data_IF_442118509638
#
_entry.id   IF_442118509638
#
_cell.length_a   1.000
_cell.length_b   1.000
_cell.length_c   1.000
_cell.angle_alpha   90.00
_cell.angle_beta   90.00
_cell.angle_gamma   90.00
#
_symmetry.space_group_name_H-M   'P 1'
#
loop_
_entity.id
_entity.type
_entity.pdbx_description
1 polymer ?
#
# COMPACT_ATOMS: atom_id res chain seq x y z
N UNK A 1 -10.38 -14.18 7.42
CA UNK A 1 -10.44 -12.85 7.18
C UNK A 1 -10.78 -12.61 5.86
N UNK A 2 -11.77 -11.81 5.79
CA UNK A 2 -11.38 -11.40 4.06
C UNK A 2 -11.55 -10.11 4.02
N UNK A 3 -11.72 -8.98 2.95
CA UNK A 3 -11.97 -7.95 2.81
C UNK A 3 -13.04 -7.85 2.27
N UNK A 4 -13.93 -7.07 2.99
CA UNK A 4 -15.85 -6.95 2.49
C UNK A 4 -15.39 -5.61 1.80
N UNK A 5 -14.99 -4.55 2.16
CA UNK A 5 -15.07 -3.18 1.38
C UNK A 5 -13.47 -2.63 2.09
N UNK A 6 -13.74 -1.63 0.54
CA UNK A 6 -12.16 -0.71 0.33
C UNK A 6 -12.81 1.00 0.31
N UNK A 7 -12.78 1.62 1.32
CA UNK A 7 -12.94 3.07 1.15
C UNK A 7 -11.82 3.85 0.61
N UNK A 8 -12.03 4.49 -0.85
CA UNK A 8 -11.02 5.34 -1.16
C UNK A 8 -11.57 7.40 -0.65
N UNK A 9 -10.29 7.60 -0.20
CA UNK A 9 -10.35 8.88 0.56
C UNK A 9 -9.80 9.95 0.42
N UNK A 10 -9.67 10.71 -0.38
CA UNK A 10 -8.85 12.02 -1.52
C UNK A 10 -8.59 12.94 -0.01
N UNK A 11 -7.24 13.25 0.09
CA UNK A 11 -6.97 14.18 0.86
C UNK A 11 -6.29 15.48 -0.05
N UNK A 12 -6.43 16.45 -0.34
CA UNK A 12 -5.62 17.39 -0.38
C UNK A 12 -4.64 18.87 1.04
N UNK A 13 -4.02 19.63 0.39
CA UNK A 13 -3.64 20.36 1.53
C UNK A 13 -2.88 21.61 0.44
N UNK A 14 -4.02 22.82 0.81
CA UNK A 14 -3.25 24.25 -0.53
C UNK A 14 -2.95 24.95 0.47
N UNK A 15 -1.28 25.20 0.17
CA UNK A 15 -0.61 26.43 0.84
C UNK A 15 -0.65 27.78 0.67
N UNK A 16 -0.90 28.87 1.10
CA UNK A 16 -0.89 30.29 1.01
C UNK A 16 -0.01 30.72 -0.24
N UNK A 17 -0.30 31.78 -0.39
CA UNK A 17 0.47 32.23 -1.94
C UNK A 17 1.86 33.21 -1.06
N UNK A 18 2.75 32.74 -2.44
CA UNK A 18 4.06 32.81 -1.85
C UNK A 18 4.74 31.23 -1.24
N UNK A 19 4.05 30.69 -0.36
CA UNK A 19 4.52 29.60 -0.07
C UNK A 19 4.01 28.39 -0.72
N UNK A 20 4.40 27.96 -2.13
CA UNK A 20 4.78 27.26 -2.80
C UNK A 20 5.79 26.22 -2.29
N UNK A 21 6.01 24.79 -2.54
CA UNK A 21 7.05 24.08 -2.40
C UNK A 21 7.51 22.87 -4.07
N UNK A 22 8.52 23.85 -4.33
CA UNK A 22 9.65 23.19 -5.41
C UNK A 22 10.01 21.57 -5.26
N UNK A 23 9.60 20.66 -6.00
CA UNK A 23 10.21 19.33 -6.38
C UNK A 23 10.79 18.93 -7.80
N UNK A 24 11.63 18.17 -7.93
CA UNK A 24 11.99 17.84 -9.57
C UNK A 24 11.08 17.67 -10.58
N UNK A 25 9.67 17.87 -10.37
CA UNK A 25 8.56 17.76 -11.39
C UNK A 25 8.06 19.29 -11.25
N UNK A 26 8.48 20.08 -10.62
CA UNK A 26 8.19 21.61 -10.45
C UNK A 26 7.63 21.92 -9.40
N UNK A 27 7.53 23.56 -9.42
CA UNK A 27 6.79 24.30 -8.39
C UNK A 27 5.19 23.87 -7.98
N UNK A 28 4.41 23.67 -6.61
CA UNK A 28 3.14 23.17 -6.59
C UNK A 28 3.10 23.92 -5.09
N UNK A 29 1.61 24.31 -5.02
CA UNK A 29 0.85 24.79 -3.89
C UNK A 29 0.14 23.75 -3.06
N UNK A 30 -0.12 23.19 -4.09
CA UNK A 30 -1.18 22.01 -3.55
C UNK A 30 -0.28 20.73 -3.38
N UNK A 31 -0.38 19.68 -2.06
CA UNK A 31 -0.34 18.70 -1.77
C UNK A 31 -1.73 17.76 -2.23
N UNK A 32 -1.46 16.76 -2.87
CA UNK A 32 -2.63 15.42 -2.84
C UNK A 32 -2.09 14.05 -2.30
N UNK A 33 -3.15 13.47 -1.71
CA UNK A 33 -2.70 12.07 -1.38
C UNK A 33 -3.88 11.48 -1.34
N UNK A 34 -4.50 9.73 -1.31
CA UNK A 34 -5.31 9.86 -0.95
C UNK A 34 -5.03 8.20 0.12
N UNK A 35 -5.73 8.05 1.11
CA UNK A 35 -5.82 6.90 1.77
C UNK A 35 -6.59 5.89 1.29
N UNK A 36 -6.22 4.86 1.84
CA UNK A 36 -7.65 3.50 1.63
C UNK A 36 -7.80 3.50 3.10
N UNK A 37 -9.25 3.06 3.22
CA UNK A 37 -9.71 2.36 4.57
C UNK A 37 -9.75 1.16 3.63
N UNK A 38 -9.33 -0.17 4.18
CA UNK A 38 -9.48 -1.46 4.64
C UNK A 38 -10.42 -2.01 5.43
N UNK A 39 -11.58 -2.81 5.64
CA UNK A 39 -12.78 -3.18 6.16
C UNK A 39 -12.59 -4.70 6.09
N UNK A 40 -12.84 -5.41 6.70
CA UNK A 40 -12.88 -7.19 7.29
C UNK A 40 -13.85 -7.44 7.30
N UNK A 41 -14.50 -8.58 6.57
CA UNK A 41 -15.39 -9.45 7.49
C UNK A 41 -15.54 -9.96 8.71
N UNK A 42 -14.61 -9.43 9.35
CA UNK A 42 -14.47 -9.94 10.91
C UNK A 42 -14.14 -8.56 11.80
N UNK A 43 -14.26 -7.36 10.89
CA UNK A 43 -14.35 -5.77 11.80
C UNK A 43 -13.00 -5.26 11.73
N UNK A 44 -12.03 -6.11 11.34
CA UNK A 44 -10.77 -5.26 11.58
C UNK A 44 -10.36 -4.50 10.57
N UNK A 45 -10.05 -3.31 10.61
CA UNK A 45 -9.70 -1.73 9.52
C UNK A 45 -8.41 -2.13 9.69
N UNK A 46 -8.15 -2.07 8.28
CA UNK A 46 -6.76 -1.41 7.65
C UNK A 46 -6.32 -0.37 7.23
N UNK A 47 -5.45 0.49 7.09
CA UNK A 47 -5.48 1.45 6.59
C UNK A 47 -3.97 1.66 5.72
N UNK A 48 -3.94 2.40 4.41
CA UNK A 48 -3.23 2.62 3.11
C UNK A 48 -3.44 3.76 2.79
N UNK A 49 -2.14 3.69 2.31
CA UNK A 49 -1.58 5.28 1.30
C UNK A 49 -1.71 5.18 -0.13
N UNK A 50 -2.25 5.86 -1.19
CA UNK A 50 -1.60 5.85 -2.59
C UNK A 50 -1.58 7.36 -3.02
N UNK A 51 -0.19 7.48 -3.67
CA UNK A 51 0.62 8.35 -3.33
C UNK A 51 0.15 8.92 -5.74
N UNK A 52 -1.15 9.34 -5.14
CA UNK A 52 -1.76 9.68 -6.64
C UNK A 52 -3.37 10.36 -6.10
N UNK A 53 -3.95 11.41 -7.36
CA UNK A 53 -5.10 12.03 -7.05
C UNK A 53 -5.98 11.38 -6.88
N UNK A 54 -6.93 10.87 -5.45
CA UNK A 54 -8.11 10.74 -5.18
C UNK A 54 -9.05 10.36 -6.83
N UNK A 55 -9.20 11.01 -7.32
CA UNK A 55 -10.17 10.71 -9.14
C UNK A 55 -9.02 9.29 -9.52
N UNK A 56 -8.03 9.39 -9.71
CA UNK A 56 -7.47 8.15 -10.56
C UNK A 56 -7.40 7.31 -9.50
N UNK A 57 -6.89 7.35 -8.58
CA UNK A 57 -7.29 5.98 -7.27
C UNK A 57 -8.35 5.44 -7.54
N UNK A 58 -9.22 5.95 -7.05
CA UNK A 58 -11.01 5.71 -7.35
C UNK A 58 -11.27 4.99 -8.61
N UNK A 59 -11.17 5.47 -9.86
CA UNK A 59 -11.33 4.78 -11.02
C UNK A 59 -10.27 3.71 -11.31
N UNK A 60 -9.29 4.09 -10.68
CA UNK A 60 -8.02 2.35 -10.89
C UNK A 60 -8.48 1.42 -10.24
N UNK A 61 -8.51 1.87 -9.23
CA UNK A 61 -9.63 0.61 -7.91
C UNK A 61 -10.90 0.10 -8.52
N UNK A 62 -12.09 1.18 -8.59
CA UNK A 62 -12.92 0.02 -9.33
C UNK A 62 -12.88 -0.55 -10.48
N UNK A 63 -12.31 0.08 -11.30
CA UNK A 63 -12.00 -0.99 -12.38
C UNK A 63 -10.84 -2.23 -12.78
N UNK A 64 -9.83 -1.55 -12.02
CA UNK A 64 -8.70 -2.84 -12.12
C UNK A 64 -8.32 -3.81 -11.20
N UNK A 65 -9.05 -3.08 -10.12
CA UNK A 65 -8.73 -4.00 -8.64
C UNK A 65 -10.03 -5.16 -7.53
N UNK A 66 -11.08 -4.14 -7.78
CA UNK A 66 -12.32 -4.48 -6.85
C UNK A 66 -12.39 -5.78 -6.67
N UNK A 67 -13.00 -6.18 -7.96
CA UNK A 67 -12.65 -7.89 -8.17
C UNK A 67 -12.16 -8.63 -8.13
N UNK A 68 -10.76 -8.27 -7.77
CA UNK A 68 -9.62 -8.59 -7.23
C UNK A 68 -9.22 -8.61 -5.84
N UNK A 69 -9.34 -7.88 -5.55
CA UNK A 69 -9.46 -7.47 -4.04
C UNK A 69 -10.51 -7.73 -2.92
N UNK A 70 -11.53 -7.40 -3.45
CA UNK A 70 -12.66 -7.39 -2.29
C UNK A 70 -13.19 -9.30 -2.19
N UNK A 71 -13.59 -9.83 -1.38
CA UNK A 71 -13.33 -11.28 -0.81
C UNK A 71 -12.18 -11.79 -0.30
N UNK A 72 -11.26 -11.39 -0.60
CA UNK A 72 -9.42 -12.15 -0.93
C UNK A 72 -9.49 -12.55 0.88
N UNK A 73 -8.94 -13.68 0.76
CA UNK A 73 -8.45 -13.65 2.15
C UNK A 73 -6.88 -13.47 2.49
N UNK A 74 -6.59 -12.21 3.41
CA UNK A 74 -5.52 -11.57 3.09
C UNK A 74 -4.28 -12.50 4.21
N UNK A 75 -4.67 -12.64 5.26
CA UNK A 75 -3.91 -14.13 6.36
C UNK A 75 -3.30 -14.90 5.25
N UNK A 76 -4.77 -15.74 4.54
CA UNK A 76 -4.39 -16.79 4.17
C UNK A 76 -2.87 -16.47 2.58
N UNK A 77 -3.01 -15.63 2.46
CA UNK A 77 -2.36 -14.51 1.12
C UNK A 77 -0.48 -14.51 1.90
N UNK A 78 -1.04 -13.60 3.07
CA UNK A 78 0.63 -13.57 3.49
C UNK A 78 1.23 -14.74 4.34
N UNK A 79 0.16 -16.03 4.82
CA UNK A 79 0.96 -16.72 5.15
C UNK A 79 1.30 -17.83 3.89
N UNK A 80 0.72 -18.08 2.76
CA UNK A 80 0.98 -18.70 1.82
C UNK A 80 2.49 -17.67 1.13
N UNK A 81 2.56 -16.78 1.22
CA UNK A 81 3.55 -15.83 1.24
C UNK A 81 5.20 -16.01 1.72
N UNK A 82 4.79 -16.19 3.12
CA UNK A 82 5.64 -15.65 4.44
C UNK A 82 5.52 -14.67 4.11
N UNK A 83 4.95 -13.56 4.86
CA UNK A 83 4.99 -12.27 4.11
C UNK A 83 4.24 -11.57 5.22
N UNK A 84 5.20 -10.70 6.39
CA UNK A 84 4.86 -9.52 7.14
C UNK A 84 3.89 -8.23 6.72
N UNK A 85 4.10 -8.32 5.36
CA UNK A 85 3.22 -6.99 4.80
C UNK A 85 2.98 -7.38 3.46
N UNK A 86 1.27 -7.23 3.41
CA UNK A 86 0.79 -7.44 1.77
C UNK A 86 0.60 -6.19 1.01
N UNK A 87 1.30 -5.80 0.12
CA UNK A 87 0.92 -4.49 -0.83
C UNK A 87 -0.02 -5.50 -1.95
N UNK A 88 -1.02 -4.91 -2.18
CA UNK A 88 -2.11 -4.55 -3.04
C UNK A 88 -1.49 -4.05 -4.44
N UNK A 89 -0.88 -4.73 -5.49
CA UNK A 89 0.05 -4.11 -6.64
C UNK A 89 -0.89 -4.40 -7.80
N UNK A 90 -1.30 -3.42 -8.90
CA UNK A 90 -2.26 -3.77 -9.38
C UNK A 90 -1.43 -4.80 -10.82
N UNK A 91 -1.98 -5.19 -11.18
CA UNK A 91 -1.68 -6.84 -12.40
C UNK A 91 -0.71 -6.09 -13.79
N UNK A 92 -1.01 -4.80 -13.71
CA UNK A 92 -0.61 -3.95 -14.60
C UNK A 92 0.64 -2.53 -14.37
N UNK A 93 1.69 -2.46 -14.31
CA UNK A 93 2.58 -1.89 -13.30
C UNK A 93 2.51 0.01 -13.61
N UNK A 94 2.76 0.96 -12.56
CA UNK A 94 2.91 2.26 -12.07
C UNK A 94 4.67 1.75 -11.49
N UNK A 95 5.50 2.64 -11.87
CA UNK A 95 7.01 2.45 -11.63
C UNK A 95 7.66 3.05 -9.76
N UNK A 96 6.48 3.53 -9.06
CA UNK A 96 6.91 3.66 -8.10
C UNK A 96 6.75 3.29 -6.47
N UNK A 97 8.17 2.62 -6.04
CA UNK A 97 8.10 1.77 -5.02
C UNK A 97 8.64 0.40 -5.03
N UNK A 98 9.34 -0.73 -5.07
CA UNK A 98 9.90 -1.46 -5.49
C UNK A 98 10.06 -1.70 -4.26
N UNK A 99 9.36 -2.37 -2.85
CA UNK A 99 9.99 -3.11 -1.98
C UNK A 99 9.29 -4.73 -1.68
N UNK A 100 10.84 -5.42 -1.78
CA UNK A 100 10.76 -7.09 -1.28
C UNK A 100 12.30 -6.79 0.05
N UNK A 101 11.86 -6.76 0.32
CA UNK A 101 12.89 -7.40 1.87
C UNK A 101 12.57 -8.30 2.09
N UNK A 102 12.96 -9.53 1.57
CA UNK A 102 12.98 -11.07 1.86
C UNK A 102 14.32 -10.81 2.77
N UNK A 103 13.76 -10.59 3.86
CA UNK A 103 14.78 -11.35 5.50
C UNK A 103 15.15 -12.67 5.26
N UNK A 104 16.44 -13.04 4.96
CA UNK A 104 16.53 -14.13 4.66
C UNK A 104 17.03 -15.20 6.28
N UNK A 105 16.67 -16.24 6.26
CA UNK A 105 16.39 -17.25 7.37
C UNK A 105 18.05 -16.90 7.74
N UNK A 106 17.84 -16.53 9.28
CA UNK A 106 19.21 -16.41 10.34
C UNK A 106 19.60 -17.87 10.23
N UNK A 107 20.51 -18.44 9.27
CA UNK A 107 21.43 -19.32 9.91
C UNK A 107 22.04 -19.60 11.03
N UNK A 108 21.43 -20.01 12.24
CA UNK A 108 22.16 -20.43 13.37
C UNK A 108 23.21 -21.28 12.82
N UNK A 109 25.22 -20.60 13.01
CA UNK A 109 25.89 -21.55 12.64
C UNK A 109 26.48 -21.74 14.43
N UNK A 110 26.15 -23.03 14.98
CA UNK A 110 26.54 -23.40 15.80
C UNK A 110 28.05 -23.70 15.46
N UNK A 111 28.66 -22.35 15.89
CA UNK A 111 30.64 -23.26 15.74
C UNK A 111 30.42 -23.75 17.51
N UNK A 112 30.64 -25.09 17.58
CA UNK A 112 30.91 -25.72 18.52
C UNK A 112 33.10 -25.56 18.45
N UNK A 113 33.30 -24.98 19.64
CA UNK A 113 34.46 -25.08 19.94
C UNK A 113 34.73 -25.83 20.43
N UNK A 114 35.23 -27.14 20.28
CA UNK A 114 35.63 -28.51 20.88
C UNK A 114 37.02 -28.64 20.64
N UNK A 115 37.92 -28.27 22.03
CA UNK A 115 39.36 -29.41 22.40
C UNK A 115 40.44 -28.08 21.62
#
# INVERSE_FOLDING_TARGET
>A
MKIDDVEVIPISSTRPEGEGIGDARGFGRTRETTLLRVETDTGTVGWGEAFAPGRIVDATFEELFRDDVVGTAILDTADEKDCDHVFIAGRKRSPTGKYCSETLPNRSSSTSTGR
#
